data_IF_667347646715
#
_entry.id   IF_667347646715
#
_cell.length_a   1.000
_cell.length_b   1.000
_cell.length_c   1.000
_cell.angle_alpha   90.00
_cell.angle_beta   90.00
_cell.angle_gamma   90.00
#
_symmetry.space_group_name_H-M   'P 1'
#
loop_
_entity.id
_entity.type
_entity.pdbx_description
1 polymer ?
#
# COMPACT_ATOMS: atom_id res chain seq x y z
N UNK A 1 27.34 -1.23 15.85
CA UNK A 1 28.45 -0.94 17.01
C UNK A 1 28.59 -1.97 17.16
N UNK A 2 30.35 -2.17 17.47
CA UNK A 2 30.61 -3.73 18.13
C UNK A 2 29.99 -3.70 19.73
N UNK A 3 29.54 -3.42 20.28
CA UNK A 3 29.39 -3.74 21.64
C UNK A 3 28.02 -3.66 21.55
N UNK A 4 27.03 -3.85 20.29
CA UNK A 4 25.93 -4.57 20.43
C UNK A 4 25.80 -6.05 19.45
N UNK A 5 26.97 -6.58 19.64
CA UNK A 5 27.45 -7.61 18.70
C UNK A 5 27.21 -8.67 19.54
N UNK A 6 27.73 -9.04 20.52
CA UNK A 6 27.20 -9.98 21.67
C UNK A 6 25.68 -10.06 22.41
N UNK A 7 25.36 -8.60 22.51
CA UNK A 7 23.85 -8.87 22.57
C UNK A 7 23.08 -9.08 21.67
N UNK A 8 23.06 -8.98 20.20
CA UNK A 8 22.22 -9.55 19.15
C UNK A 8 22.47 -11.15 19.24
N UNK A 9 23.62 -11.50 19.60
CA UNK A 9 23.61 -12.97 19.53
C UNK A 9 22.94 -13.96 20.49
N UNK A 10 22.47 -12.99 21.56
CA UNK A 10 21.87 -13.82 22.47
C UNK A 10 20.57 -12.67 22.83
N UNK A 11 19.77 -13.08 21.78
CA UNK A 11 18.34 -12.14 21.88
C UNK A 11 17.26 -12.83 22.93
N UNK A 12 16.76 -12.41 23.84
CA UNK A 12 16.24 -13.08 25.37
C UNK A 12 14.44 -13.34 24.62
N UNK A 13 13.70 -12.31 23.11
CA UNK A 13 12.64 -12.88 22.52
C UNK A 13 13.32 -13.01 21.47
N UNK A 14 12.35 -13.53 20.80
CA UNK A 14 12.49 -13.77 18.65
C UNK A 14 11.15 -14.14 18.41
N UNK A 15 11.16 -13.60 16.81
CA UNK A 15 9.90 -14.01 16.14
C UNK A 15 10.08 -14.77 14.83
N UNK A 16 9.17 -15.83 15.13
CA UNK A 16 9.44 -16.81 14.16
C UNK A 16 8.15 -16.83 12.86
N UNK A 17 8.82 -16.45 12.38
CA UNK A 17 7.90 -16.61 10.68
C UNK A 17 8.26 -17.43 10.19
N UNK A 18 7.44 -19.21 10.29
CA UNK A 18 7.68 -19.86 9.27
C UNK A 18 7.09 -19.64 7.93
N UNK A 19 7.92 -20.82 7.26
CA UNK A 19 7.87 -20.98 5.40
C UNK A 19 6.28 -20.61 5.09
N UNK A 20 5.44 -21.36 5.84
CA UNK A 20 4.04 -20.96 5.70
C UNK A 20 3.22 -19.51 5.78
N UNK A 21 4.14 -18.79 6.35
CA UNK A 21 3.35 -17.10 6.63
C UNK A 21 3.98 -16.70 5.28
N UNK A 22 5.38 -16.92 4.98
CA UNK A 22 5.95 -16.13 3.61
C UNK A 22 5.07 -16.93 2.71
N UNK A 23 4.63 -18.05 2.14
CA UNK A 23 4.03 -19.12 1.27
C UNK A 23 2.75 -17.88 0.94
N UNK A 24 2.12 -17.91 2.11
CA UNK A 24 1.00 -16.99 2.28
C UNK A 24 0.77 -15.47 1.81
N UNK A 25 2.25 -15.12 2.62
CA UNK A 25 2.00 -13.21 1.76
C UNK A 25 2.43 -13.50 0.28
N UNK A 26 3.33 -14.04 -0.11
CA UNK A 26 3.47 -14.29 -1.72
C UNK A 26 2.34 -14.61 -2.35
N UNK A 27 1.14 -15.25 -1.96
CA UNK A 27 -0.27 -15.70 -2.55
C UNK A 27 -0.86 -14.55 -2.52
N UNK A 28 -0.53 -13.80 -1.20
CA UNK A 28 -1.67 -12.60 -1.25
C UNK A 28 -2.64 -13.08 -0.03
N UNK A 29 -2.59 -14.32 0.60
CA UNK A 29 -3.08 -14.50 1.62
C UNK A 29 -3.36 -13.61 2.74
N UNK A 30 -2.18 -13.02 2.97
CA UNK A 30 -2.33 -12.27 3.97
C UNK A 30 -1.30 -11.49 4.22
N UNK A 31 -1.26 -9.78 4.69
CA UNK A 31 -1.01 -8.92 4.56
C UNK A 31 0.72 -8.22 5.06
N UNK A 32 1.90 -8.19 4.37
CA UNK A 32 3.28 -8.04 4.80
C UNK A 32 2.75 -7.21 6.68
N UNK A 33 2.17 -6.61 6.70
CA UNK A 33 2.03 -5.86 8.41
C UNK A 33 1.80 -7.31 9.05
N UNK A 34 1.24 -8.25 8.39
CA UNK A 34 0.21 -9.28 9.75
C UNK A 34 1.76 -10.52 9.49
N UNK A 35 2.47 -10.77 8.87
CA UNK A 35 3.95 -11.30 9.56
C UNK A 35 4.72 -11.38 10.44
N UNK A 36 5.02 -12.79 11.16
CA UNK A 36 5.46 -12.70 12.52
C UNK A 36 6.80 -12.18 12.61
N UNK A 37 7.23 -10.85 11.99
CA UNK A 37 8.81 -10.53 12.30
C UNK A 37 8.70 -9.23 12.98
N UNK A 38 9.93 -8.87 13.94
CA UNK A 38 10.51 -7.93 14.82
C UNK A 38 10.24 -6.60 14.45
N UNK A 39 9.92 -5.99 12.90
CA UNK A 39 9.61 -5.23 12.65
C UNK A 39 8.02 -4.73 12.18
N UNK A 40 7.91 -3.49 12.35
CA UNK A 40 6.07 -2.81 12.41
C UNK A 40 6.28 -2.25 11.02
N UNK A 41 5.70 -2.50 9.86
CA UNK A 41 5.54 -1.71 9.17
C UNK A 41 3.97 -1.59 8.59
N UNK A 42 3.07 -0.36 8.74
CA UNK A 42 1.53 0.21 8.57
C UNK A 42 1.35 0.99 7.85
N UNK A 43 1.00 1.28 6.30
CA UNK A 43 1.23 2.06 5.97
C UNK A 43 -0.17 2.74 5.65
N UNK A 44 -1.20 2.30 6.45
CA UNK A 44 -2.36 2.76 6.52
C UNK A 44 -2.88 3.30 7.77
N UNK A 45 -2.53 3.45 8.89
CA UNK A 45 -3.53 3.61 9.86
C UNK A 45 -4.31 4.86 9.97
N UNK A 46 -5.48 4.14 9.76
CA UNK A 46 -7.12 5.04 10.25
C UNK A 46 -7.52 5.06 11.80
N UNK A 47 -6.81 5.96 12.29
CA UNK A 47 -7.60 6.11 13.27
C UNK A 47 -6.56 5.14 14.14
N UNK A 48 -6.54 4.25 14.00
CA UNK A 48 -5.86 2.76 14.86
C UNK A 48 -5.46 1.81 13.87
N UNK A 49 -4.41 0.92 14.46
CA UNK A 49 -4.64 -0.68 13.66
C UNK A 49 -3.83 -1.12 14.98
N UNK A 50 -4.23 -2.69 14.58
CA UNK A 50 -3.72 -3.96 15.20
C UNK A 50 -3.61 -4.43 14.57
N UNK A 51 -2.31 -5.25 14.72
CA UNK A 51 -1.38 -6.75 14.48
C UNK A 51 -1.02 -7.42 15.55
N UNK A 52 -1.31 -8.46 15.14
CA UNK A 52 -0.69 -10.00 16.47
C UNK A 52 0.55 -9.90 16.02
N UNK A 53 1.67 -10.73 17.44
CA UNK A 53 2.99 -10.96 16.79
C UNK A 53 2.92 -11.83 18.41
N UNK A 54 3.17 -13.20 17.67
CA UNK A 54 3.77 -14.42 18.64
C UNK A 54 5.76 -14.20 18.80
N UNK A 55 5.37 -13.72 20.04
CA UNK A 55 7.19 -14.07 20.54
C UNK A 55 7.50 -15.64 21.31
N UNK A 56 8.10 -15.71 21.14
CA UNK A 56 9.18 -17.06 21.87
C UNK A 56 10.38 -15.96 23.11
N UNK A 57 10.37 -16.90 24.06
CA UNK A 57 11.37 -16.86 25.02
C UNK A 57 12.25 -17.39 24.52
N UNK A 58 13.90 -17.10 24.51
CA UNK A 58 14.80 -17.62 24.85
C UNK A 58 15.27 -18.16 25.64
N UNK A 59 15.36 -17.52 26.95
CA UNK A 59 15.79 -17.47 28.49
C UNK A 59 14.30 -17.49 28.89
N UNK A 60 14.34 -17.45 30.78
CA UNK A 60 13.75 -16.95 31.65
C UNK A 60 13.48 -15.70 32.02
N UNK A 61 12.62 -14.91 31.34
CA UNK A 61 12.23 -13.72 32.01
C UNK A 61 10.41 -13.10 31.86
N UNK A 62 11.14 -11.69 32.47
CA UNK A 62 10.15 -10.97 32.41
C UNK A 62 10.55 -9.36 31.91
N UNK A 63 9.43 -9.74 30.15
CA UNK A 63 9.74 -8.54 29.74
C UNK A 63 8.79 -7.73 29.74
N UNK A 64 8.93 -6.08 29.90
CA UNK A 64 8.08 -5.37 29.28
C UNK A 64 8.72 -4.20 28.23
N UNK A 65 6.72 -4.04 27.50
CA UNK A 65 6.74 -3.45 26.65
C UNK A 65 7.02 -1.76 26.59
N UNK A 66 7.79 -1.24 25.38
CA UNK A 66 7.75 0.13 25.47
C UNK A 66 7.96 0.59 24.17
N UNK A 67 7.42 1.74 23.83
CA UNK A 67 7.48 2.07 22.26
C UNK A 67 7.76 3.52 22.15
N UNK A 68 8.43 4.94 21.34
CA UNK A 68 8.59 5.31 20.79
C UNK A 68 8.49 5.92 19.65
N UNK A 69 7.09 6.45 19.11
CA UNK A 69 7.05 6.86 17.94
C UNK A 69 5.95 8.23 17.78
N UNK A 70 6.77 9.13 17.01
CA UNK A 70 6.43 10.40 17.53
C UNK A 70 5.25 10.68 16.21
N UNK A 71 4.28 10.88 17.23
CA UNK A 71 2.71 10.97 16.72
C UNK A 71 2.03 10.32 16.65
N UNK A 72 2.21 8.73 17.65
CA UNK A 72 1.57 7.67 17.71
C UNK A 72 1.90 7.24 19.08
N UNK A 73 0.91 6.29 19.59
CA UNK A 73 0.69 6.26 20.75
C UNK A 73 0.66 3.97 20.16
N UNK A 74 1.49 3.45 20.91
CA UNK A 74 1.62 2.07 20.43
C UNK A 74 1.79 1.15 21.70
N UNK A 75 0.77 1.07 21.95
CA UNK A 75 0.49 -0.32 22.94
C UNK A 75 0.69 -1.67 22.83
N UNK A 76 1.12 -2.79 23.66
CA UNK A 76 1.12 -4.18 23.72
C UNK A 76 0.37 -4.79 24.44
N UNK A 77 -0.55 -5.57 24.00
CA UNK A 77 -1.12 -6.68 25.08
C UNK A 77 -1.23 -7.88 25.13
N UNK A 78 -0.65 -8.16 26.42
CA UNK A 78 -0.35 -8.24 27.36
C UNK A 78 1.07 -7.22 26.96
N UNK A 79 0.98 -6.00 28.18
CA UNK A 79 1.99 -5.71 28.05
C UNK A 79 3.20 -5.95 28.79
N UNK A 80 3.02 -6.82 29.34
CA UNK A 80 4.37 -7.49 30.39
C UNK A 80 4.13 -8.98 29.75
N UNK A 81 4.94 -9.59 29.63
CA UNK A 81 5.67 -10.75 29.58
C UNK A 81 6.53 -11.66 30.41
N UNK A 82 5.80 -13.11 31.14
CA UNK A 82 6.32 -13.80 32.15
C UNK A 82 6.44 -15.07 31.88
N UNK A 83 7.80 -14.90 30.58
CA UNK A 83 7.86 -16.48 29.97
C UNK A 83 9.35 -17.25 30.48
N UNK A 84 9.34 -18.64 30.26
CA UNK A 84 10.04 -19.77 30.59
C UNK A 84 11.20 -20.13 29.34
N UNK A 85 12.11 -20.36 29.19
CA UNK A 85 12.29 -20.64 28.02
C UNK A 85 11.66 -21.41 26.83
N UNK A 86 11.57 -21.26 25.32
CA UNK A 86 11.08 -22.08 24.97
C UNK A 86 9.65 -21.98 24.78
N UNK A 87 9.44 -21.14 25.97
CA UNK A 87 7.34 -20.85 26.14
C UNK A 87 7.23 -19.02 24.97
N UNK A 88 6.22 -19.62 24.24
CA UNK A 88 5.75 -18.36 22.99
C UNK A 88 4.41 -17.79 23.86
N UNK A 89 4.30 -16.52 23.47
CA UNK A 89 3.44 -15.48 23.65
C UNK A 89 2.67 -15.18 22.81
N UNK A 90 1.22 -14.89 22.01
CA UNK A 90 0.97 -13.83 21.42
C UNK A 90 0.67 -12.44 21.94
N UNK A 91 0.76 -11.57 21.06
CA UNK A 91 0.90 -10.15 21.62
C UNK A 91 -0.13 -9.09 20.67
N UNK A 92 -0.84 -8.58 20.78
CA UNK A 92 -1.72 -7.43 19.88
C UNK A 92 -0.85 -6.30 20.23
N UNK A 93 -0.42 -5.63 19.22
CA UNK A 93 0.14 -4.41 19.10
C UNK A 93 -0.41 -3.73 18.18
N UNK A 94 -1.52 -2.96 19.33
CA UNK A 94 -1.97 -1.13 18.71
C UNK A 94 -1.29 -0.12 18.45
N UNK A 95 -1.25 0.85 17.32
CA UNK A 95 -0.96 1.79 16.51
C UNK A 95 -2.28 2.43 16.31
N UNK A 96 -1.91 3.60 17.01
CA UNK A 96 -3.04 4.80 17.75
C UNK A 96 -2.39 6.04 17.25
N UNK A 97 -3.15 6.49 16.16
CA UNK A 97 -2.69 8.17 15.56
C UNK A 97 -3.33 9.14 17.18
N UNK A 98 -2.18 9.72 17.36
CA UNK A 98 -1.81 11.12 18.25
C UNK A 98 -2.33 12.55 17.34
N UNK A 99 -1.23 12.96 17.03
CA UNK A 99 -1.35 14.09 16.39
C UNK A 99 -0.30 14.22 15.31
N UNK A 100 0.47 12.88 14.45
CA UNK A 100 0.96 12.74 13.18
C UNK A 100 0.19 13.25 11.97
N UNK A 101 1.49 13.60 11.16
CA UNK A 101 0.87 14.43 9.85
C UNK A 101 -0.09 12.80 9.18
N UNK A 102 -0.98 13.28 8.37
CA UNK A 102 -1.54 12.38 7.49
C UNK A 102 -0.63 12.25 6.30
N UNK A 103 -0.22 11.14 5.71
CA UNK A 103 0.31 10.34 4.42
C UNK A 103 1.94 10.90 4.35
N UNK A 104 2.37 11.26 5.81
CA UNK A 104 3.90 11.23 6.37
C UNK A 104 4.11 10.50 6.32
N UNK A 105 5.14 9.04 6.39
CA UNK A 105 6.11 8.39 6.82
C UNK A 105 6.61 8.79 8.29
N UNK A 106 6.04 7.90 9.38
CA UNK A 106 6.92 8.24 10.51
C UNK A 106 7.58 6.91 11.09
N UNK A 107 8.81 7.18 11.64
CA UNK A 107 9.70 5.83 12.02
C UNK A 107 10.25 6.35 13.88
N UNK A 108 10.31 5.15 14.42
CA UNK A 108 10.21 5.13 15.71
C UNK A 108 10.95 3.48 16.01
N UNK A 109 10.50 3.33 17.23
CA UNK A 109 10.79 2.25 17.63
C UNK A 109 9.81 1.48 19.12
N UNK A 110 10.12 0.25 18.92
CA UNK A 110 9.05 -0.47 20.39
C UNK A 110 10.28 -1.37 20.95
N UNK A 111 10.34 -1.58 22.23
CA UNK A 111 11.13 -2.50 23.31
C UNK A 111 11.05 -3.39 23.90
N UNK A 112 11.08 -4.77 23.93
CA UNK A 112 11.20 -5.48 25.44
C UNK A 112 12.32 -5.23 26.36
N UNK A 113 11.94 -4.93 27.23
CA UNK A 113 12.62 -4.61 28.77
C UNK A 113 12.44 -5.66 29.42
N UNK A 114 13.94 -6.22 30.02
CA UNK A 114 13.63 -6.94 31.38
C UNK A 114 14.09 -5.97 32.46
N UNK A 115 13.76 -6.07 33.73
CA UNK A 115 14.02 -5.42 34.83
C UNK A 115 15.79 -5.05 34.86
N UNK A 116 15.98 -4.01 35.63
CA UNK A 116 17.30 -3.79 35.56
C UNK A 116 18.26 -4.77 37.06
N UNK A 117 19.59 -4.85 35.94
CA UNK A 117 20.54 -6.38 36.65
C UNK A 117 20.16 -7.43 35.89
N UNK A 118 19.63 -7.95 35.11
CA UNK A 118 19.48 -8.95 34.35
C UNK A 118 20.69 -9.23 33.20
N UNK A 119 21.14 -10.23 32.84
CA UNK A 119 21.76 -10.54 31.52
C UNK A 119 21.15 -10.51 30.39
N UNK A 120 20.06 -10.29 30.54
CA UNK A 120 19.24 -10.76 29.68
C UNK A 120 19.19 -9.03 28.17
N UNK A 121 19.18 -9.50 27.48
CA UNK A 121 19.59 -7.87 25.98
C UNK A 121 17.96 -7.39 26.48
N UNK A 122 18.04 -6.29 25.98
CA UNK A 122 16.71 -5.43 25.65
C UNK A 122 16.50 -5.65 24.15
N UNK A 123 15.11 -6.27 23.26
CA UNK A 123 15.04 -6.66 22.42
C UNK A 123 14.28 -5.27 21.47
N UNK A 124 14.82 -4.53 20.91
CA UNK A 124 14.45 -3.46 20.03
C UNK A 124 14.27 -3.97 18.64
N UNK A 125 13.13 -3.16 18.38
CA UNK A 125 12.50 -3.12 16.87
C UNK A 125 12.22 -2.09 16.26
N UNK A 126 12.56 -1.75 14.94
CA UNK A 126 12.04 -0.66 14.48
C UNK A 126 10.30 -0.68 13.82
N UNK A 127 9.79 0.29 13.94
CA UNK A 127 8.28 1.03 13.94
C UNK A 127 8.00 1.77 12.74
N UNK A 128 7.50 1.80 11.40
CA UNK A 128 7.88 2.45 10.39
C UNK A 128 5.90 3.03 10.28
N UNK A 129 5.46 3.41 10.35
CA UNK A 129 3.97 3.54 10.32
C UNK A 129 3.47 5.37 9.15
N UNK A 130 2.54 4.95 9.20
CA UNK A 130 2.17 6.24 8.34
C UNK A 130 0.25 6.39 8.26
N UNK A 131 -0.17 7.42 9.41
CA UNK A 131 -1.36 7.50 9.16
C UNK A 131 -2.17 7.85 8.07
N UNK A 132 -3.28 7.60 7.52
CA UNK A 132 -4.11 8.08 6.71
C UNK A 132 -5.54 8.80 7.03
N UNK A 133 -5.96 9.50 6.40
CA UNK A 133 -7.11 10.89 7.07
C UNK A 133 -8.41 10.13 6.78
N UNK A 134 -8.16 8.73 5.85
CA UNK A 134 -9.84 8.87 5.64
C UNK A 134 -9.65 7.06 5.14
N UNK A 135 -10.58 5.85 5.17
CA UNK A 135 -10.51 4.75 4.15
C UNK A 135 -12.24 5.43 3.62
N UNK A 136 -12.21 4.53 2.27
CA UNK A 136 -13.15 5.00 1.34
C UNK A 136 -13.78 3.91 0.40
N UNK A 137 -14.60 3.56 0.18
CA UNK A 137 -14.76 2.40 -0.75
C UNK A 137 -14.26 3.20 -2.04
N UNK A 138 -13.62 1.74 -2.72
CA UNK A 138 -12.76 2.17 -4.10
C UNK A 138 -13.29 2.13 -5.26
N UNK A 139 -14.58 1.87 -5.63
CA UNK A 139 -15.65 1.77 -6.18
C UNK A 139 -16.62 1.47 -5.85
N UNK A 140 -18.29 2.49 -6.75
CA UNK A 140 -19.22 1.59 -6.56
C UNK A 140 -19.90 1.61 -8.55
N UNK A 141 -20.68 0.44 -8.21
CA UNK A 141 -20.99 0.26 -9.80
C UNK A 141 -22.53 -0.01 -9.59
N UNK A 142 -23.35 0.91 -10.93
CA UNK A 142 -24.67 0.90 -11.24
C UNK A 142 -25.00 1.09 -12.63
N UNK A 143 -26.24 0.66 -13.05
CA UNK A 143 -26.52 0.95 -14.34
C UNK A 143 -27.99 1.06 -14.28
N UNK A 144 -28.12 2.38 -15.37
CA UNK A 144 -29.56 3.02 -15.61
C UNK A 144 -29.56 4.52 -15.78
N UNK A 145 -30.94 4.96 -15.94
CA UNK A 145 -30.82 6.46 -15.55
C UNK A 145 -31.01 7.59 -14.75
N UNK A 146 -31.46 6.56 -13.49
CA UNK A 146 -31.06 7.17 -12.33
C UNK A 146 -30.87 6.65 -11.45
N UNK A 147 -30.25 6.54 -10.08
CA UNK A 147 -29.98 5.94 -8.95
C UNK A 147 -29.24 6.18 -7.81
N UNK A 148 -28.60 5.12 -7.07
CA UNK A 148 -28.18 6.20 -5.85
C UNK A 148 -27.30 4.89 -5.19
N UNK A 149 -26.07 5.45 -4.96
CA UNK A 149 -24.82 4.62 -4.14
C UNK A 149 -24.41 5.14 -3.15
N UNK A 150 -24.47 3.76 -1.69
CA UNK A 150 -23.72 4.16 -0.55
C UNK A 150 -22.55 3.96 -1.01
N UNK A 151 -22.07 5.03 -0.65
CA UNK A 151 -20.11 5.40 -0.03
C UNK A 151 -19.55 5.13 1.28
N UNK A 152 -19.21 3.77 1.85
CA UNK A 152 -18.92 4.04 3.36
C UNK A 152 -17.41 5.00 3.46
N UNK A 153 -17.04 5.56 4.41
CA UNK A 153 -16.26 6.47 4.73
C UNK A 153 -15.86 6.10 6.13
N UNK A 154 -14.49 5.46 6.44
CA UNK A 154 -13.55 5.53 7.99
C UNK A 154 -12.96 6.58 8.21
N UNK A 155 -13.40 7.49 9.14
CA UNK A 155 -12.57 8.71 8.96
C UNK A 155 -11.27 8.27 9.88
N UNK A 156 -10.35 8.60 9.66
CA UNK A 156 -8.82 8.10 10.49
C UNK A 156 -8.36 9.66 11.23
N UNK A 157 -8.91 10.68 11.08
CA UNK A 157 -8.96 12.26 11.36
C UNK A 157 -10.50 12.82 12.32
N UNK A 158 -9.94 13.76 12.61
CA UNK A 158 -11.31 14.32 13.29
C UNK A 158 -11.44 15.83 12.09
N UNK A 159 -12.13 16.18 11.74
CA UNK A 159 -12.96 17.29 10.71
C UNK A 159 -13.87 17.32 10.16
N UNK A 160 -14.29 18.64 9.15
CA UNK A 160 -15.44 18.18 8.49
C UNK A 160 -15.03 17.99 7.23
N UNK A 161 -15.59 16.58 6.51
CA UNK A 161 -15.67 16.28 5.33
C UNK A 161 -16.40 17.12 4.26
N UNK A 162 -15.71 17.46 2.74
CA UNK A 162 -16.42 18.29 1.78
C UNK A 162 -16.48 17.61 0.36
N UNK A 163 -17.35 16.28 0.23
CA UNK A 163 -17.36 15.46 -1.01
C UNK A 163 -17.01 16.39 -1.87
N UNK A 164 -16.90 16.43 -3.05
CA UNK A 164 -16.73 16.83 -4.73
C UNK A 164 -17.13 15.91 -5.22
N UNK A 165 -18.23 16.16 -6.17
CA UNK A 165 -18.96 15.21 -6.74
C UNK A 165 -18.06 15.86 -8.48
N UNK A 166 -17.29 14.82 -9.42
CA UNK A 166 -16.97 15.04 -10.50
C UNK A 166 -17.97 14.99 -11.50
N UNK A 167 -18.51 15.27 -12.00
CA UNK A 167 -19.81 14.78 -12.64
C UNK A 167 -19.67 13.15 -13.48
N UNK A 168 -20.56 12.85 -14.21
CA UNK A 168 -20.40 11.74 -15.76
C UNK A 168 -19.76 12.22 -16.64
N UNK A 169 -18.49 11.75 -16.61
CA UNK A 169 -17.82 11.94 -18.28
C UNK A 169 -18.27 10.62 -18.80
N UNK A 170 -17.95 10.77 -20.25
CA UNK A 170 -17.90 10.30 -21.14
C UNK A 170 -16.61 9.21 -21.50
N UNK A 171 -16.96 8.04 -21.66
CA UNK A 171 -15.40 7.64 -21.37
C UNK A 171 -15.09 7.16 -22.82
N UNK A 172 -13.96 7.78 -23.55
CA UNK A 172 -13.49 7.42 -25.10
C UNK A 172 -12.77 6.55 -25.09
N UNK A 173 -13.17 5.08 -25.93
CA UNK A 173 -12.23 3.98 -25.97
C UNK A 173 -11.39 3.62 -27.21
N UNK A 174 -10.37 3.09 -26.86
CA UNK A 174 -9.64 2.44 -28.39
C UNK A 174 -9.35 1.09 -28.21
N UNK A 175 -9.41 0.23 -28.64
CA UNK A 175 -8.69 -1.05 -29.20
C UNK A 175 -7.49 -1.24 -29.80
N UNK A 176 -6.68 -1.79 -29.14
CA UNK A 176 -5.37 -1.87 -30.12
C UNK A 176 -4.75 -3.14 -29.74
N UNK A 177 -4.70 -4.01 -31.05
CA UNK A 177 -4.05 -5.62 -30.50
C UNK A 177 -2.27 -4.90 -30.73
N UNK A 178 -1.81 -5.88 -29.99
CA UNK A 178 -0.43 -5.83 -29.74
C UNK A 178 0.46 -6.72 -29.49
N UNK A 179 1.65 -7.59 -30.02
CA UNK A 179 2.44 -8.22 -29.90
C UNK A 179 3.95 -7.57 -28.42
N UNK A 180 3.83 -8.44 -27.73
CA UNK A 180 4.59 -8.07 -26.30
C UNK A 180 6.26 -8.07 -26.53
N UNK A 181 6.48 -6.81 -26.01
CA UNK A 181 7.88 -6.69 -25.92
C UNK A 181 8.62 -5.77 -24.84
N UNK A 182 9.47 -6.08 -24.45
CA UNK A 182 10.33 -5.40 -23.70
C UNK A 182 10.94 -4.30 -23.52
N UNK A 183 10.71 -3.93 -25.13
CA UNK A 183 10.82 -2.60 -25.77
C UNK A 183 9.29 -1.86 -26.23
N UNK A 184 9.57 -0.66 -26.02
CA UNK A 184 8.54 0.57 -26.72
C UNK A 184 9.14 0.68 -27.92
N UNK A 185 8.03 -0.65 -28.74
CA UNK A 185 7.89 -0.80 -30.38
C UNK A 185 6.89 -0.61 -30.92
N UNK A 186 6.41 -0.10 -32.20
CA UNK A 186 5.23 0.41 -32.48
C UNK A 186 4.10 -0.43 -32.51
N UNK A 187 4.93 -2.03 -32.61
CA UNK A 187 3.87 -3.32 -32.52
C UNK A 187 3.92 -3.82 -31.15
N UNK A 188 3.69 -3.03 -30.06
CA UNK A 188 3.79 -3.51 -28.88
C UNK A 188 2.67 -2.15 -28.24
N UNK A 189 2.55 -1.12 -29.13
CA UNK A 189 1.91 0.03 -28.08
C UNK A 189 0.22 0.06 -29.15
N UNK A 190 -0.58 0.69 -28.27
CA UNK A 190 -1.86 1.14 -28.04
C UNK A 190 -1.38 2.56 -27.95
N UNK A 191 -1.91 3.60 -28.94
CA UNK A 191 -1.53 4.97 -28.62
C UNK A 191 -2.99 5.51 -28.94
N UNK A 192 -3.59 6.36 -27.80
CA UNK A 192 -4.63 7.32 -28.14
C UNK A 192 -4.18 8.81 -28.30
N UNK A 193 -4.93 10.03 -28.39
CA UNK A 193 -5.02 11.12 -27.64
C UNK A 193 -6.14 12.09 -27.54
N UNK A 194 -6.05 12.62 -26.65
CA UNK A 194 -6.58 13.25 -25.61
C UNK A 194 -6.92 14.87 -25.55
N UNK A 195 -7.82 15.27 -26.21
CA UNK A 195 -7.51 16.82 -25.82
C UNK A 195 -8.28 17.49 -24.43
N UNK A 196 -7.64 18.29 -23.37
CA UNK A 196 -8.06 18.50 -22.34
C UNK A 196 -8.66 19.64 -22.52
N UNK A 197 -9.56 20.39 -22.25
CA UNK A 197 -10.22 21.36 -22.12
C UNK A 197 -9.87 22.70 -20.91
N UNK A 198 -9.81 24.05 -20.91
CA UNK A 198 -9.81 24.59 -19.51
C UNK A 198 -11.09 24.40 -18.75
N UNK A 199 -10.64 24.06 -17.71
CA UNK A 199 -11.92 24.06 -16.43
C UNK A 199 -11.93 22.15 -16.31
N UNK A 200 -11.30 21.33 -16.92
CA UNK A 200 -10.91 20.07 -16.48
C UNK A 200 -10.55 19.67 -15.45
N UNK A 201 -10.95 19.17 -14.10
CA UNK A 201 -10.54 18.83 -12.96
C UNK A 201 -9.98 17.43 -12.85
N UNK A 202 -10.40 16.63 -14.30
CA UNK A 202 -9.43 15.41 -13.78
C UNK A 202 -9.34 14.65 -15.46
N UNK A 203 -8.38 14.06 -15.62
CA UNK A 203 -7.95 13.23 -16.57
C UNK A 203 -7.95 12.16 -15.97
N UNK A 204 -8.60 10.94 -16.33
CA UNK A 204 -8.75 9.67 -15.96
C UNK A 204 -8.22 8.82 -16.97
N UNK A 205 -6.91 7.98 -17.54
CA UNK A 205 -6.56 7.42 -18.53
C UNK A 205 -6.24 5.67 -18.05
N UNK A 206 -6.85 4.85 -18.77
CA UNK A 206 -6.34 3.23 -18.43
C UNK A 206 -6.24 2.62 -19.51
N UNK A 207 -5.44 1.39 -19.24
CA UNK A 207 -5.07 0.39 -19.92
C UNK A 207 -5.79 -0.93 -19.49
N UNK A 208 -6.12 -1.84 -20.30
CA UNK A 208 -7.26 -3.20 -19.32
C UNK A 208 -6.79 -4.02 -20.88
N UNK A 209 -5.99 -5.24 -19.90
CA UNK A 209 -6.01 -6.19 -20.98
C UNK A 209 -7.21 -6.89 -21.46
N UNK A 210 -7.03 -7.13 -22.76
CA UNK A 210 -8.24 -8.50 -23.08
C UNK A 210 -8.25 -9.90 -22.57
N UNK A 211 -7.21 -10.30 -21.83
CA UNK A 211 -6.57 -11.69 -21.77
C UNK A 211 -6.17 -12.01 -20.41
N UNK A 212 -6.60 -12.56 -19.67
CA UNK A 212 -5.67 -12.86 -18.61
C UNK A 212 -4.46 -13.19 -18.47
N UNK A 213 -2.99 -12.84 -17.91
CA UNK A 213 -1.82 -12.73 -17.81
C UNK A 213 -1.47 -11.86 -18.63
N UNK A 214 -1.83 -11.12 -19.88
CA UNK A 214 -1.52 -9.96 -19.88
C UNK A 214 -1.09 -8.78 -19.35
N UNK A 215 0.52 -8.41 -19.77
CA UNK A 215 1.40 -7.05 -18.43
C UNK A 215 0.92 -6.05 -19.63
N UNK A 216 0.14 -5.04 -19.37
CA UNK A 216 0.51 -3.67 -19.96
C UNK A 216 0.98 -2.66 -18.85
N UNK A 217 1.69 -1.66 -19.45
CA UNK A 217 2.33 -0.62 -19.18
C UNK A 217 1.45 0.80 -19.17
N UNK A 218 1.11 1.71 -18.74
CA UNK A 218 0.54 2.77 -18.91
C UNK A 218 1.17 3.88 -18.94
N UNK A 219 1.57 5.29 -19.79
CA UNK A 219 2.25 6.14 -20.11
C UNK A 219 1.14 7.54 -20.69
N UNK A 220 1.25 8.40 -19.98
CA UNK A 220 0.72 9.80 -20.63
C UNK A 220 1.90 10.63 -20.85
N UNK A 221 1.80 11.53 -21.82
CA UNK A 221 2.37 12.12 -22.02
C UNK A 221 2.13 13.80 -22.40
N UNK A 222 2.51 14.55 -21.58
CA UNK A 222 1.60 15.70 -21.12
C UNK A 222 1.73 16.84 -22.36
N UNK A 223 1.20 18.07 -22.42
CA UNK A 223 1.37 18.84 -23.57
C UNK A 223 2.20 19.35 -23.40
N UNK A 224 3.14 19.38 -22.34
CA UNK A 224 5.03 19.82 -22.17
C UNK A 224 5.72 19.34 -22.44
N UNK A 225 5.01 17.52 -22.74
CA UNK A 225 6.62 16.42 -23.01
C UNK A 225 6.86 16.04 -21.84
N UNK A 226 6.26 16.08 -20.76
CA UNK A 226 6.37 15.46 -19.38
C UNK A 226 5.62 14.17 -19.86
N UNK A 227 6.47 12.72 -19.30
CA UNK A 227 6.03 11.56 -19.18
C UNK A 227 5.91 11.29 -17.86
N UNK A 228 4.16 10.49 -17.70
CA UNK A 228 3.67 9.84 -16.49
C UNK A 228 3.58 8.68 -16.77
N UNK A 229 3.88 7.72 -15.95
CA UNK A 229 3.76 6.29 -16.38
C UNK A 229 3.26 5.82 -14.67
N UNK A 230 2.66 4.29 -15.37
CA UNK A 230 2.14 3.44 -13.85
C UNK A 230 2.49 2.51 -15.11
N UNK A 231 3.09 1.49 -14.07
CA UNK A 231 4.26 0.28 -14.73
C UNK A 231 4.45 -0.73 -13.68
N UNK A 232 3.21 -1.64 -13.43
CA UNK A 232 3.22 -3.04 -12.46
C UNK A 232 2.83 -4.04 -12.93
N UNK A 233 3.35 -5.30 -12.80
CA UNK A 233 2.72 -6.80 -13.21
C UNK A 233 1.31 -6.79 -13.30
N UNK A 234 0.42 -5.81 -13.75
CA UNK A 234 -1.04 -6.05 -13.80
C UNK A 234 -1.59 -6.01 -14.64
N UNK A 235 -2.79 -6.80 -14.79
CA UNK A 235 -3.42 -7.02 -16.01
C UNK A 235 -4.00 -5.68 -16.79
N UNK A 236 -4.36 -4.70 -15.78
CA UNK A 236 -4.71 -3.63 -16.06
C UNK A 236 -4.34 -2.43 -15.10
N UNK A 237 -4.24 -0.98 -16.16
CA UNK A 237 -3.26 0.20 -15.27
C UNK A 237 -4.16 1.42 -15.63
N UNK A 238 -4.00 2.65 -14.60
CA UNK A 238 -4.86 3.82 -14.43
C UNK A 238 -4.23 4.42 -13.51
N UNK A 239 -4.43 5.77 -14.18
CA UNK A 239 -3.67 6.60 -14.15
C UNK A 239 -4.49 8.20 -14.21
N UNK A 240 -4.60 8.61 -12.97
CA UNK A 240 -5.38 10.02 -12.71
C UNK A 240 -4.86 11.26 -12.66
N UNK A 241 -5.15 12.38 -13.48
CA UNK A 241 -4.02 13.68 -13.46
C UNK A 241 -5.08 14.54 -12.44
N UNK A 242 -5.09 14.72 -11.67
CA UNK A 242 -5.75 16.27 -11.03
C UNK A 242 -5.25 17.41 -11.67
N UNK A 243 -6.13 18.64 -11.77
CA UNK A 243 -6.21 19.33 -12.19
C UNK A 243 -5.04 19.79 -13.61
N UNK A 244 -5.51 19.06 -14.57
CA UNK A 244 -4.77 18.65 -16.03
C UNK A 244 -4.59 19.89 -16.65
N UNK A 245 -3.56 20.42 -16.95
CA UNK A 245 -3.02 21.64 -17.74
C UNK A 245 -4.04 21.10 -19.10
N UNK A 246 -4.79 22.33 -19.77
CA UNK A 246 -5.14 22.82 -20.96
C UNK A 246 -4.25 22.38 -22.05
N UNK A 247 -4.69 20.96 -23.13
CA UNK A 247 -3.86 20.41 -24.36
C UNK A 247 -3.97 19.41 -24.41
N UNK A 248 -2.91 19.40 -25.94
CA UNK A 248 -3.31 17.39 -26.21
C UNK A 248 -2.10 16.85 -25.04
N UNK A 249 -2.71 15.52 -24.58
CA UNK A 249 -1.90 14.80 -24.18
C UNK A 249 -2.30 13.12 -24.98
N UNK A 250 -0.57 12.55 -25.12
CA UNK A 250 -0.80 11.32 -25.82
C UNK A 250 -1.40 10.23 -24.33
N UNK A 251 -1.83 9.26 -24.87
CA UNK A 251 -1.89 8.02 -23.96
C UNK A 251 -1.25 7.18 -24.86
N UNK A 252 -0.51 6.30 -23.99
CA UNK A 252 0.27 5.23 -24.88
C UNK A 252 0.10 3.87 -23.50
N UNK A 253 -0.69 2.82 -24.31
CA UNK A 253 -0.56 1.66 -23.47
C UNK A 253 0.35 0.57 -24.49
N UNK A 254 1.30 0.10 -23.43
CA UNK A 254 2.67 -0.81 -23.93
C UNK A 254 2.02 -2.02 -23.42
N UNK A 255 2.24 -3.15 -24.79
CA UNK A 255 2.20 -4.27 -24.25
C UNK A 255 3.75 -4.95 -23.29
N UNK A 256 3.92 -5.31 -22.31
CA UNK A 256 5.50 -5.47 -21.84
C UNK A 256 5.26 -7.00 -21.91
N UNK A 257 4.03 -7.66 -22.00
CA UNK A 257 4.51 -9.21 -21.57
C UNK A 257 2.97 -9.90 -22.01
N UNK A 258 2.84 -11.00 -22.55
CA UNK A 258 1.54 -11.42 -22.60
C UNK A 258 1.79 -13.13 -22.74
N UNK A 259 0.59 -13.53 -21.97
CA UNK A 259 0.65 -15.51 -22.36
C UNK A 259 0.16 -15.79 -24.24
N UNK A 260 1.11 -16.41 -24.71
CA UNK A 260 1.17 -16.51 -26.34
C UNK A 260 1.81 -15.61 -27.49
N UNK A 261 2.09 -14.21 -26.54
CA UNK A 261 3.08 -12.72 -26.97
C UNK A 261 2.34 -12.17 -27.82
N UNK A 262 0.68 -12.32 -27.65
CA UNK A 262 0.05 -11.21 -28.26
C UNK A 262 -1.44 -10.59 -27.17
N UNK A 263 -1.45 -9.81 -27.48
CA UNK A 263 -3.04 -9.52 -26.36
C UNK A 263 -3.73 -8.26 -27.37
N UNK A 264 -4.76 -8.39 -27.05
CA UNK A 264 -5.87 -6.82 -27.56
C UNK A 264 -6.36 -5.80 -25.89
N UNK A 265 -5.80 -5.03 -25.94
CA UNK A 265 -5.99 -4.38 -24.76
C UNK A 265 -7.03 -3.22 -25.60
N UNK A 266 -7.67 -2.26 -24.39
CA UNK A 266 -8.39 -1.25 -24.55
C UNK A 266 -7.84 -0.13 -23.85
N UNK A 267 -7.59 0.43 -24.15
CA UNK A 267 -7.76 2.10 -23.77
C UNK A 267 -8.49 2.80 -23.52
N UNK A 268 -8.52 3.55 -22.78
CA UNK A 268 -9.61 4.24 -22.34
C UNK A 268 -9.46 5.80 -21.44
N UNK A 269 -10.12 6.72 -21.85
CA UNK A 269 -9.50 8.14 -21.42
C UNK A 269 -11.71 8.44 -20.75
N UNK A 270 -11.02 9.42 -19.75
CA UNK A 270 -12.37 10.25 -19.02
C UNK A 270 -11.89 11.21 -18.63
N UNK A 271 -12.25 12.53 -19.39
CA UNK A 271 -12.40 13.92 -19.04
C UNK A 271 -13.46 14.34 -17.48
N UNK A 272 -13.16 14.67 -16.37
CA UNK A 272 -14.44 14.51 -15.28
C UNK A 272 -14.43 16.79 -15.51
N UNK A 273 -15.16 17.30 -15.21
CA UNK A 273 -15.32 18.72 -14.80
C UNK A 273 -16.09 18.99 -13.84
#
# INVERSE_FOLDING_TARGET
KPDKVAAAARPGLVYDSGKEQWDALLRGDIAGRDVNVPSLAIPDVVGSATVTRTVTALENGRWRFSANVPGFEVTASPAVLDLKAGQSADVELTVTRTDAAVNTWTHGSMSWTTAKGKAVPEVTSPVTVKAKSATVTSAVEGSGATGSADVEITPGVTGELTPQVLGLGKVDSTVAAATASNSLVSSALAVSTVTVEEGTQSLVASINAGAAGADWDLYVITPEGKQLSRATAAESETLTIADPAPGAYTVVGHLYAANGGKDTGTLETLKLR
#
